data_IF_253110645791
#
_entry.id   IF_253110645791
#
_cell.length_a   1.000
_cell.length_b   1.000
_cell.length_c   1.000
_cell.angle_alpha   90.00
_cell.angle_beta   90.00
_cell.angle_gamma   90.00
#
_symmetry.space_group_name_H-M   'P 1'
#
loop_
_entity.id
_entity.type
_entity.pdbx_description
1 polymer ?
#
# COMPACT_ATOMS: atom_id res chain seq x y z
N UNK A 1 -22.64 -20.35 17.69
CA UNK A 1 -22.66 -21.49 16.83
C UNK A 1 -21.41 -20.56 16.15
N UNK A 2 -20.19 -21.12 15.87
CA UNK A 2 -19.35 -20.52 15.03
C UNK A 2 -19.64 -21.57 13.10
N UNK A 3 -19.85 -20.48 12.54
CA UNK A 3 -19.55 -20.59 10.90
C UNK A 3 -18.88 -21.71 10.66
N UNK A 4 -18.74 -22.76 10.43
CA UNK A 4 -17.27 -22.85 10.06
C UNK A 4 -17.01 -22.62 8.02
N UNK A 5 -16.85 -21.81 8.05
CA UNK A 5 -16.06 -20.95 6.81
C UNK A 5 -14.63 -21.97 5.94
N UNK A 6 -14.64 -23.25 5.27
CA UNK A 6 -13.81 -23.82 5.03
C UNK A 6 -12.41 -22.87 5.44
N UNK A 7 -11.42 -23.72 5.67
CA UNK A 7 -10.10 -22.73 5.96
C UNK A 7 -9.34 -22.38 4.60
N UNK A 8 -10.01 -23.07 3.60
CA UNK A 8 -9.82 -22.73 2.22
C UNK A 8 -10.42 -20.67 1.70
N UNK A 9 -11.94 -21.05 2.00
CA UNK A 9 -12.14 -20.05 1.95
C UNK A 9 -11.79 -18.63 3.08
N UNK A 10 -11.29 -19.14 4.00
CA UNK A 10 -10.53 -17.80 4.53
C UNK A 10 -9.69 -17.12 4.07
N UNK A 11 -8.88 -18.50 3.56
CA UNK A 11 -7.42 -18.21 2.66
C UNK A 11 -7.44 -17.82 1.58
N UNK A 12 -8.93 -17.35 1.13
CA UNK A 12 -9.09 -16.78 -0.50
C UNK A 12 -9.50 -15.39 -0.07
N UNK A 13 -10.39 -15.39 0.80
CA UNK A 13 -10.58 -14.30 1.51
C UNK A 13 -9.44 -12.77 2.05
N UNK A 14 -8.38 -14.19 2.48
CA UNK A 14 -6.99 -12.94 3.07
C UNK A 14 -5.93 -12.47 1.50
N UNK A 15 -6.32 -13.67 0.76
CA UNK A 15 -5.48 -13.56 -0.27
C UNK A 15 -6.28 -12.02 -1.29
N UNK A 16 -7.61 -12.06 -1.45
CA UNK A 16 -8.45 -10.96 -1.92
C UNK A 16 -8.48 -10.18 -0.64
N UNK A 17 -8.11 -9.65 0.19
CA UNK A 17 -7.79 -8.17 0.64
C UNK A 17 -6.58 -7.91 0.44
N UNK A 18 -5.41 -9.09 0.49
CA UNK A 18 -4.52 -8.39 0.29
C UNK A 18 -4.08 -7.76 -0.92
N UNK A 19 -4.74 -8.19 -2.19
CA UNK A 19 -5.16 -8.23 -3.41
C UNK A 19 -5.55 -6.01 -3.56
N UNK A 20 -6.63 -6.22 -2.50
CA UNK A 20 -7.44 -4.99 -2.26
C UNK A 20 -6.25 -3.60 -1.91
N UNK A 21 -5.40 -4.31 -0.58
CA UNK A 21 -4.52 -3.84 0.19
C UNK A 21 -3.18 -2.94 -0.68
N UNK A 22 -3.02 -4.14 -2.24
CA UNK A 22 -1.96 -3.81 -3.10
C UNK A 22 -2.20 -2.70 -4.15
N UNK A 23 -3.40 -2.45 -4.58
CA UNK A 23 -4.58 -1.57 -4.82
C UNK A 23 -4.22 -0.03 -4.36
N UNK A 24 -5.07 0.04 -3.28
CA UNK A 24 -4.67 1.11 -1.87
C UNK A 24 -3.46 1.35 -2.39
N UNK A 25 -1.97 0.94 -1.92
CA UNK A 25 -0.86 0.93 -1.89
C UNK A 25 -0.60 1.49 -2.95
N UNK A 26 -0.96 1.03 -4.30
CA UNK A 26 -0.40 1.21 -5.81
C UNK A 26 -0.84 3.11 -5.91
N UNK A 27 -2.31 3.30 -5.21
CA UNK A 27 -2.59 4.10 -5.39
C UNK A 27 -2.59 5.61 -4.82
N UNK A 28 -1.92 5.30 -3.95
CA UNK A 28 -1.32 6.13 -2.40
C UNK A 28 0.23 6.42 -3.54
N UNK A 29 1.07 5.39 -3.68
CA UNK A 29 2.34 5.99 -4.47
C UNK A 29 2.12 6.93 -5.97
N UNK A 30 1.08 6.51 -6.62
CA UNK A 30 0.23 7.74 -7.51
C UNK A 30 0.21 9.13 -7.17
N UNK A 31 -0.48 9.06 -5.82
CA UNK A 31 -0.83 10.36 -5.60
C UNK A 31 0.19 10.71 -4.72
N UNK A 32 1.64 10.11 -4.22
CA UNK A 32 2.87 11.31 -4.06
C UNK A 32 3.13 11.42 -5.25
N UNK A 33 3.43 10.76 -5.95
CA UNK A 33 4.32 11.15 -7.56
C UNK A 33 3.33 12.11 -7.74
N UNK A 34 2.11 12.29 -8.43
CA UNK A 34 1.19 13.32 -8.98
C UNK A 34 1.69 14.92 -7.67
N UNK A 35 1.45 14.81 -6.34
CA UNK A 35 1.67 16.02 -5.48
C UNK A 35 3.02 16.19 -5.71
N UNK A 36 4.27 15.49 -5.96
CA UNK A 36 5.62 15.98 -6.05
C UNK A 36 5.83 16.59 -7.49
N UNK A 37 4.91 16.58 -8.73
CA UNK A 37 4.61 17.48 -10.06
C UNK A 37 4.31 18.52 -9.70
N UNK A 38 3.11 18.53 -8.92
CA UNK A 38 2.70 19.86 -8.56
C UNK A 38 3.42 20.70 -7.36
N UNK A 39 4.71 20.28 -7.05
CA UNK A 39 5.14 21.08 -6.28
C UNK A 39 6.66 21.08 -7.25
N UNK A 40 6.85 20.84 -7.63
CA UNK A 40 7.71 21.09 -8.76
C UNK A 40 7.27 21.84 -9.95
N UNK A 41 5.86 21.82 -10.65
CA UNK A 41 4.82 22.99 -11.16
C UNK A 41 5.17 24.18 -10.75
N UNK A 42 5.00 24.32 -9.15
CA UNK A 42 5.32 25.44 -8.40
C UNK A 42 6.44 26.11 -8.73
N UNK A 43 7.43 25.43 -8.42
CA UNK A 43 8.69 25.53 -8.44
C UNK A 43 9.22 26.12 -9.51
N UNK A 44 8.76 25.80 -10.68
CA UNK A 44 8.74 26.80 -11.53
C UNK A 44 8.42 28.42 -11.89
N UNK A 45 7.10 28.75 -10.81
CA UNK A 45 7.14 29.77 -10.86
C UNK A 45 7.98 30.79 -10.22
N UNK A 46 8.93 30.36 -9.38
CA UNK A 46 10.05 31.06 -8.82
C UNK A 46 10.86 31.50 -10.06
N UNK A 47 11.02 31.23 -11.07
CA UNK A 47 11.76 31.65 -11.91
C UNK A 47 11.24 33.40 -12.36
N UNK A 48 9.91 33.32 -12.32
CA UNK A 48 9.43 34.77 -12.54
C UNK A 48 9.31 36.38 -11.45
N UNK A 49 10.29 37.12 -11.85
CA UNK A 49 10.78 37.89 -11.41
C UNK A 49 9.18 39.20 -11.18
N UNK A 50 9.02 38.85 -9.60
CA UNK A 50 7.25 39.28 -9.36
C UNK A 50 7.66 40.79 -9.02
N UNK A 51 8.13 41.85 -9.83
CA UNK A 51 8.17 43.12 -9.21
C UNK A 51 6.62 44.33 -8.56
N UNK A 52 6.23 43.36 -7.72
CA UNK A 52 5.28 44.25 -7.10
C UNK A 52 4.53 43.79 -5.41
N UNK A 53 3.63 44.47 -4.87
CA UNK A 53 3.77 44.12 -3.74
C UNK A 53 2.40 42.70 -3.58
N UNK A 54 1.39 42.95 -4.72
CA UNK A 54 0.81 41.58 -5.30
C UNK A 54 1.69 40.42 -5.43
N UNK A 55 2.66 40.41 -6.36
CA UNK A 55 3.59 39.36 -6.81
C UNK A 55 4.28 39.08 -5.79
N UNK A 56 5.13 39.73 -4.53
CA UNK A 56 5.62 39.20 -3.96
C UNK A 56 4.94 38.49 -2.93
N UNK A 57 3.59 39.00 -2.87
CA UNK A 57 2.53 38.06 -1.87
C UNK A 57 2.38 36.47 -2.66
N UNK A 58 2.58 36.51 -3.96
CA UNK A 58 1.68 35.50 -4.43
C UNK A 58 2.84 34.35 -4.77
N UNK A 59 4.26 34.97 -4.64
CA UNK A 59 5.45 34.25 -4.62
C UNK A 59 5.31 33.56 -3.62
N UNK A 60 5.08 34.23 -2.46
CA UNK A 60 5.68 33.66 -0.48
C UNK A 60 4.58 32.84 -0.99
N UNK A 61 3.24 33.01 -1.04
CA UNK A 61 1.99 31.87 -1.11
C UNK A 61 2.61 30.43 -1.77
N UNK A 62 3.17 30.57 -2.96
CA UNK A 62 3.37 29.53 -4.06
C UNK A 62 4.69 29.16 -2.98
N UNK A 63 5.75 29.69 -2.02
CA UNK A 63 6.38 29.06 -1.62
C UNK A 63 6.34 27.96 -0.61
N UNK A 64 5.21 29.04 0.05
CA UNK A 64 4.27 27.85 1.25
C UNK A 64 3.62 26.31 0.88
N UNK A 65 2.78 27.03 -0.56
CA UNK A 65 2.22 25.79 -1.41
C UNK A 65 3.25 25.14 -2.00
N UNK A 66 3.94 24.98 -1.95
CA UNK A 66 5.21 24.49 -2.59
C UNK A 66 5.80 23.29 -1.32
N UNK A 67 5.93 23.88 -0.14
CA UNK A 67 6.55 23.13 0.80
C UNK A 67 5.44 22.16 1.30
N UNK A 68 4.48 22.76 1.32
CA UNK A 68 3.42 21.61 1.86
C UNK A 68 2.73 20.24 0.66
N UNK A 69 2.95 20.82 -0.33
CA UNK A 69 3.11 19.54 -1.86
C UNK A 69 4.04 18.88 -1.62
N UNK A 70 5.44 19.19 -1.04
CA UNK A 70 6.58 18.41 -1.04
C UNK A 70 6.50 17.52 0.50
N UNK A 71 6.28 18.22 1.36
CA UNK A 71 5.54 17.01 2.58
C UNK A 71 4.67 16.34 2.09
N UNK A 72 3.52 16.21 1.65
CA UNK A 72 2.73 15.34 1.29
C UNK A 72 3.04 14.77 0.27
N UNK A 73 4.25 14.65 -0.48
CA UNK A 73 4.39 13.70 -1.19
C UNK A 73 5.36 12.82 -1.28
N UNK A 74 6.53 13.40 0.21
CA UNK A 74 6.98 12.24 1.04
C UNK A 74 6.31 11.55 1.83
N UNK A 75 5.10 12.28 2.54
CA UNK A 75 4.53 10.81 3.50
C UNK A 75 3.57 9.99 2.71
N UNK A 76 2.95 10.48 1.60
CA UNK A 76 2.49 9.81 0.86
C UNK A 76 3.55 8.42 0.21
N UNK A 77 4.72 8.67 -0.01
CA UNK A 77 5.73 7.48 -0.48
C UNK A 77 6.14 6.83 0.51
N UNK A 78 6.31 7.60 1.15
CA UNK A 78 6.77 6.63 3.00
C UNK A 78 5.68 5.95 3.05
N UNK A 79 4.28 6.02 3.46
CA UNK A 79 3.16 5.55 3.67
C UNK A 79 2.86 4.05 2.54
N UNK A 80 3.04 4.38 1.50
CA UNK A 80 3.30 3.62 -0.22
C UNK A 80 4.69 2.51 0.40
N UNK A 81 5.46 3.19 0.70
CA UNK A 81 6.62 1.92 1.17
C UNK A 81 6.76 1.06 2.24
N UNK A 82 5.61 1.62 3.04
CA UNK A 82 5.52 0.96 4.39
C UNK A 82 4.13 -0.21 4.12
N UNK A 83 3.74 0.72 3.25
CA UNK A 83 2.60 -0.58 2.89
C UNK A 83 2.49 -1.86 1.86
N UNK A 84 3.82 -1.56 1.35
CA UNK A 84 4.55 -2.49 0.26
C UNK A 84 5.04 -3.29 0.80
N UNK A 85 5.85 -3.29 2.46
CA UNK A 85 6.78 -3.93 2.62
C UNK A 85 5.31 -5.09 3.73
N UNK A 86 4.63 -4.14 4.23
CA UNK A 86 3.49 -5.12 5.60
C UNK A 86 2.87 -6.01 4.37
N UNK A 87 2.67 -5.69 3.27
CA UNK A 87 1.71 -6.69 2.00
C UNK A 87 2.74 -7.63 1.84
N UNK A 88 4.19 -7.76 1.73
CA UNK A 88 4.76 -8.70 1.44
C UNK A 88 5.22 -9.64 2.78
N UNK A 89 5.02 -8.79 3.98
CA UNK A 89 4.75 -9.57 5.45
C UNK A 89 3.59 -10.44 5.57
N UNK A 90 2.48 -10.00 4.73
CA UNK A 90 1.11 -10.34 4.45
C UNK A 90 0.89 -12.00 3.49
N UNK A 91 1.96 -11.41 2.65
CA UNK A 91 1.75 -12.36 1.69
C UNK A 91 2.56 -14.13 1.75
N UNK A 92 3.75 -13.67 2.71
CA UNK A 92 4.68 -14.84 3.41
C UNK A 92 3.87 -15.16 4.37
N UNK A 93 3.28 -14.82 5.21
CA UNK A 93 2.18 -15.48 6.11
C UNK A 93 1.37 -16.02 5.14
N UNK A 94 0.57 -15.82 4.45
CA UNK A 94 -0.26 -16.46 3.76
C UNK A 94 -0.11 -17.79 3.08
N UNK A 95 1.16 -17.69 2.67
CA UNK A 95 2.00 -18.61 2.03
C UNK A 95 2.44 -19.78 2.92
N UNK A 96 2.97 -19.76 3.67
CA UNK A 96 3.20 -20.73 5.19
C UNK A 96 1.66 -20.89 5.84
N UNK A 97 1.10 -20.52 5.53
CA UNK A 97 -0.48 -20.90 6.33
C UNK A 97 -0.94 -22.21 4.97
N UNK A 98 -0.48 -22.06 3.80
CA UNK A 98 -1.25 -22.27 2.95
C UNK A 98 -0.44 -23.96 2.99
N UNK A 99 0.87 -23.85 3.03
CA UNK A 99 1.75 -25.34 3.13
C UNK A 99 1.60 -25.68 4.41
N UNK A 100 1.22 -25.12 5.29
CA UNK A 100 0.86 -26.03 6.75
C UNK A 100 -0.55 -27.08 6.88
N UNK A 101 -1.44 -25.92 5.89
CA UNK A 101 -3.01 -26.88 5.45
C UNK A 101 -2.68 -28.00 4.65
N UNK A 102 -1.32 -27.73 3.93
CA UNK A 102 -1.60 -28.63 2.56
C UNK A 102 -0.63 -30.00 3.30
N UNK A 103 0.23 -30.00 4.25
CA UNK A 103 0.90 -30.92 4.80
C UNK A 103 -0.07 -31.61 5.58
N UNK A 104 -0.95 -30.12 6.83
CA UNK A 104 -2.16 -31.53 7.47
C UNK A 104 -2.94 -32.27 6.95
N UNK A 105 -3.45 -31.67 5.24
CA UNK A 105 -4.02 -33.01 4.68
C UNK A 105 -3.04 -34.17 4.01
N UNK A 106 -2.25 -33.72 3.97
CA UNK A 106 -1.25 -35.00 3.57
C UNK A 106 -1.18 -36.31 5.14
N UNK A 107 -0.70 -35.24 6.12
CA UNK A 107 -0.97 -36.22 7.45
C UNK A 107 -1.95 -37.05 7.43
N UNK A 108 -3.74 -36.25 7.16
CA UNK A 108 -4.38 -36.47 7.30
C UNK A 108 -4.94 -38.05 6.03
N UNK A 109 -4.77 -37.55 5.06
CA UNK A 109 -4.65 -38.65 3.90
C UNK A 109 -3.83 -39.87 4.37
N UNK A 110 -2.80 -39.42 4.64
CA UNK A 110 -2.07 -41.13 5.16
C UNK A 110 -2.44 -42.02 6.35
N UNK A 111 -2.85 -41.16 7.49
CA UNK A 111 -3.78 -41.60 8.57
C UNK A 111 -4.57 -42.44 8.14
N UNK A 112 -5.48 -41.60 6.43
CA UNK A 112 -6.89 -42.56 6.38
C UNK A 112 -6.24 -43.63 5.57
N UNK A 113 -4.94 -43.64 5.08
CA UNK A 113 -5.13 -44.74 4.23
C UNK A 113 -4.05 -45.80 5.18
N UNK A 114 -3.26 -45.56 6.61
CA UNK A 114 -2.61 -46.24 7.16
C UNK A 114 -3.94 -47.08 8.51
N UNK A 115 -4.98 -46.63 8.34
CA UNK A 115 -5.83 -46.93 9.50
C UNK A 115 -7.61 -47.49 9.62
N UNK A 116 -7.30 -48.38 8.97
CA UNK A 116 -8.60 -49.57 9.72
C UNK A 116 -9.85 -49.75 8.83
N UNK A 117 -9.92 -50.41 7.78
CA UNK A 117 -11.19 -50.93 7.77
C UNK A 117 -11.57 -52.52 8.91
#
# INVERSE_FOLDING_TARGET
>A
MVSPVPDESRLWLLQAAVGHLQQVVTELGQVGAGTRQVADRIHALSSIDWRSPAGEAFAERSRRLRARAQQLAEEAEASAQLGRNAITDLEHRIGRLQAELAAARTVLAAGAGLGIG
#
